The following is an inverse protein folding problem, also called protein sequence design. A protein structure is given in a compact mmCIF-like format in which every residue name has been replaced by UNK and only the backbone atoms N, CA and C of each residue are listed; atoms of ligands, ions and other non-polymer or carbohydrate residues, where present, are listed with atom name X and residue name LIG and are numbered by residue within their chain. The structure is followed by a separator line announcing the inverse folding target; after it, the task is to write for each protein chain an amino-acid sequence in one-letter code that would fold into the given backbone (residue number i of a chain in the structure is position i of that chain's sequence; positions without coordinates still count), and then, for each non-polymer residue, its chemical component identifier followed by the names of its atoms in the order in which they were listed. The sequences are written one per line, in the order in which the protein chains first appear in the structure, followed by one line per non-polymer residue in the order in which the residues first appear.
data_IF_129050232919
#
_entry.id   IF_129050232919
#
_cell.length_a   1.000
_cell.length_b   1.000
_cell.length_c   1.000
_cell.angle_alpha   90.00
_cell.angle_beta   90.00
_cell.angle_gamma   90.00
#
_symmetry.space_group_name_H-M   'P 1'
#
loop_
_entity.id
_entity.type
_entity.pdbx_description
1 polymer ?
#
# COMPACT_ATOMS: atom_id res chain seq x y z
N UNK A 1 6.87 18.61 6.37
CA UNK A 1 7.05 18.71 7.68
C UNK A 1 7.80 16.97 8.06
N UNK A 2 8.41 18.07 9.04
CA UNK A 2 9.98 16.74 9.35
C UNK A 2 9.16 16.25 10.99
N UNK A 3 9.76 14.78 10.98
CA UNK A 3 9.24 14.03 12.33
C UNK A 3 10.49 13.89 12.67
N UNK A 4 10.53 13.47 14.16
CA UNK A 4 11.39 13.15 15.25
C UNK A 4 11.07 12.18 15.80
N UNK A 5 11.89 10.59 15.90
CA UNK A 5 11.70 9.32 16.18
C UNK A 5 12.62 9.44 18.02
N UNK A 6 12.22 9.74 19.05
CA UNK A 6 12.92 9.09 19.87
C UNK A 6 13.56 7.83 20.02
N UNK A 7 14.81 7.75 19.82
CA UNK A 7 15.37 6.55 19.79
C UNK A 7 15.58 5.29 21.48
N UNK A 8 15.25 6.36 22.65
CA UNK A 8 14.56 5.46 23.75
C UNK A 8 13.49 4.92 23.86
N UNK A 9 12.58 5.47 23.43
CA UNK A 9 11.24 5.10 23.75
C UNK A 9 10.25 4.83 22.38
N UNK A 10 10.47 5.29 21.29
CA UNK A 10 9.72 5.23 20.57
C UNK A 10 8.48 6.78 20.04
N UNK A 11 8.52 7.45 20.67
CA UNK A 11 8.24 8.71 20.98
C UNK A 11 8.32 9.92 19.38
N UNK A 12 7.27 9.91 18.49
CA UNK A 12 7.42 10.76 17.20
C UNK A 12 6.66 12.46 17.91
N UNK A 13 7.91 12.96 17.50
CA UNK A 13 7.40 14.44 17.35
C UNK A 13 7.31 14.98 16.19
N UNK A 14 6.81 16.22 15.58
CA UNK A 14 6.24 16.60 14.68
C UNK A 14 6.54 18.15 14.61
N UNK A 15 7.71 18.22 13.89
CA UNK A 15 8.20 19.70 14.23
C UNK A 15 9.55 20.42 13.10
N UNK A 16 9.79 21.38 12.76
CA UNK A 16 10.95 21.47 11.97
C UNK A 16 12.22 21.29 13.07
N UNK A 17 12.03 21.24 14.18
CA UNK A 17 13.48 20.82 14.70
C UNK A 17 12.81 19.68 16.18
N UNK A 18 13.99 18.76 16.50
CA UNK A 18 13.49 17.64 17.87
C UNK A 18 13.35 19.11 18.91
N UNK A 19 12.52 18.48 20.16
CA UNK A 19 12.56 18.81 21.27
C UNK A 19 13.71 19.07 22.10
N UNK A 20 14.12 19.74 23.20
CA UNK A 20 15.16 20.07 23.75
C UNK A 20 15.30 18.41 24.83
N UNK A 21 14.04 18.07 25.21
CA UNK A 21 13.72 16.98 26.20
C UNK A 21 12.63 16.07 25.55
N UNK A 22 12.74 14.84 25.35
CA UNK A 22 11.34 13.79 25.18
C UNK A 22 10.84 13.91 25.95
N UNK A 23 9.34 14.59 25.03
CA UNK A 23 8.19 14.70 26.26
C UNK A 23 7.30 13.31 27.09
N UNK A 24 7.91 12.53 26.52
CA UNK A 24 6.99 11.10 26.84
C UNK A 24 8.38 10.72 27.82
N UNK A 25 9.43 10.29 28.10
CA UNK A 25 10.55 9.94 28.65
C UNK A 25 12.04 10.61 28.97
N UNK A 26 11.50 12.11 28.90
CA UNK A 26 12.82 12.96 29.22
C UNK A 26 14.10 13.26 28.39
N UNK A 27 14.34 11.83 27.43
CA UNK A 27 15.36 11.86 27.10
C UNK A 27 15.93 13.30 26.25
N UNK A 28 17.16 13.51 26.03
CA UNK A 28 17.97 14.21 25.56
C UNK A 28 17.56 14.93 24.25
N UNK A 29 17.56 15.94 23.42
CA UNK A 29 17.22 16.34 22.01
C UNK A 29 18.26 14.98 21.17
N UNK A 30 19.62 14.76 21.36
CA UNK A 30 20.35 13.64 20.85
C UNK A 30 19.77 12.45 20.84
N UNK A 31 18.97 12.01 21.38
CA UNK A 31 17.88 10.43 20.94
C UNK A 31 17.33 11.04 20.28
N UNK A 32 16.63 11.99 19.73
CA UNK A 32 16.05 11.74 18.76
C UNK A 32 16.92 12.02 17.18
N UNK A 33 15.66 10.84 16.22
CA UNK A 33 16.44 10.33 14.52
C UNK A 33 15.58 11.32 13.94
N UNK A 34 16.03 11.96 12.70
CA UNK A 34 14.86 12.72 11.98
C UNK A 34 14.09 11.63 10.98
N UNK A 35 12.74 11.42 10.81
CA UNK A 35 12.37 10.43 10.37
C UNK A 35 11.52 11.74 9.09
N UNK A 36 12.46 11.18 7.64
CA UNK A 36 12.05 11.68 6.70
C UNK A 36 10.78 11.65 6.29
N UNK A 37 9.58 12.10 6.19
CA UNK A 37 8.18 11.74 5.86
C UNK A 37 8.63 11.48 4.27
N UNK A 38 9.11 10.00 4.21
CA UNK A 38 8.49 9.47 2.85
C UNK A 38 6.59 9.80 2.46
N UNK A 39 6.03 10.38 1.89
CA UNK A 39 4.05 10.55 1.40
C UNK A 39 3.70 9.00 1.88
N UNK A 40 3.24 9.02 3.00
CA UNK A 40 2.23 7.53 3.06
C UNK A 40 1.22 7.72 2.19
N UNK A 41 1.57 7.18 0.93
CA UNK A 41 0.50 7.07 0.02
C UNK A 41 1.22 7.06 -1.43
N UNK A 42 2.60 6.54 -1.37
CA UNK A 42 3.28 5.86 -2.72
C UNK A 42 3.91 4.14 -1.60
N UNK A 43 2.93 3.57 -2.86
CA UNK A 43 3.25 2.15 -2.95
C UNK A 43 4.39 1.74 -3.57
N UNK A 44 5.78 2.27 -3.18
CA UNK A 44 6.64 2.07 -4.02
C UNK A 44 7.07 0.85 -3.46
N UNK A 45 6.26 -0.39 -3.88
CA UNK A 45 7.17 -1.64 -4.45
C UNK A 45 8.09 -1.34 -4.48
N UNK A 46 9.24 -1.61 -4.88
CA UNK A 46 10.80 -1.47 -5.50
C UNK A 46 10.69 -2.37 -6.67
N UNK A 47 10.89 -1.63 -7.72
CA UNK A 47 10.14 -2.22 -9.47
C UNK A 47 10.40 -3.53 -9.61
N UNK A 48 11.21 -4.23 -8.89
CA UNK A 48 11.40 -5.83 -9.14
C UNK A 48 10.26 -6.39 -7.96
N UNK A 49 9.25 -6.41 -7.56
CA UNK A 49 8.35 -6.87 -6.92
C UNK A 49 6.80 -6.47 -6.49
N UNK A 50 6.24 -5.33 -7.83
CA UNK A 50 4.80 -5.63 -7.72
C UNK A 50 4.40 -6.75 -8.28
N UNK A 51 3.43 -7.83 -7.75
CA UNK A 51 2.63 -8.80 -8.85
C UNK A 51 2.25 -8.22 -9.29
N UNK A 52 2.29 -7.15 -10.52
CA UNK A 52 1.35 -7.47 -11.90
C UNK A 52 0.51 -8.56 -11.67
N UNK A 53 -0.49 -8.94 -11.51
CA UNK A 53 -1.37 -9.74 -12.04
C UNK A 53 -1.67 -9.31 -13.64
N UNK A 54 -1.02 -10.19 -14.26
CA UNK A 54 -1.04 -9.59 -15.89
C UNK A 54 -2.14 -9.29 -16.89
N UNK A 55 -3.59 -10.76 -15.85
CA UNK A 55 -4.26 -10.97 -16.54
C UNK A 55 -5.62 -10.42 -15.02
N UNK A 56 -6.21 -10.33 -15.57
CA UNK A 56 -7.73 -9.57 -15.25
C UNK A 56 -8.74 -10.01 -15.18
N UNK A 57 -9.71 -10.70 -15.13
CA UNK A 57 -10.28 -11.45 -15.58
C UNK A 57 -12.37 -10.75 -14.73
N UNK A 58 -13.16 -10.23 -15.75
CA UNK A 58 -14.42 -9.63 -15.51
C UNK A 58 -15.20 -10.55 -15.57
N UNK A 59 -15.94 -10.58 -15.11
CA UNK A 59 -17.27 -11.64 -14.83
C UNK A 59 -18.73 -10.60 -15.64
N UNK A 60 -18.81 -10.60 -17.11
CA UNK A 60 -19.89 -10.21 -17.99
C UNK A 60 -21.32 -9.82 -17.33
N UNK A 61 -21.66 -11.19 -15.99
CA UNK A 61 -22.54 -11.57 -15.67
C UNK A 61 -22.93 -10.65 -14.30
N UNK A 62 -22.05 -10.23 -13.63
CA UNK A 62 -21.85 -9.68 -12.47
C UNK A 62 -21.14 -8.55 -12.11
N UNK A 63 -19.69 -8.07 -12.89
CA UNK A 63 -18.78 -7.24 -12.94
C UNK A 63 -17.99 -7.47 -11.67
N UNK A 64 -17.42 -9.17 -11.35
CA UNK A 64 -16.54 -9.44 -10.41
C UNK A 64 -15.22 -9.29 -10.92
N UNK A 65 -14.40 -8.91 -10.59
CA UNK A 65 -12.89 -8.99 -10.79
C UNK A 65 -12.24 -9.71 -10.52
N UNK A 66 -11.70 -10.77 -11.12
CA UNK A 66 -10.66 -11.41 -10.76
C UNK A 66 -9.14 -11.75 -11.30
N UNK A 67 -8.27 -10.80 -9.85
CA UNK A 67 -6.70 -11.41 -10.33
C UNK A 67 -6.03 -12.65 -10.14
N UNK A 68 -6.74 -13.13 -11.40
CA UNK A 68 -5.82 -14.60 -11.67
C UNK A 68 -5.00 -14.72 -13.00
N UNK A 69 -4.39 -15.53 -13.07
CA UNK A 69 -3.77 -16.11 -14.18
C UNK A 69 -4.49 -17.13 -15.25
N UNK A 70 -5.66 -17.24 -14.82
CA UNK A 70 -6.59 -17.88 -15.74
C UNK A 70 -7.67 -17.28 -15.49
N UNK A 71 -9.02 -17.32 -16.22
CA UNK A 71 -10.43 -17.35 -15.54
C UNK A 71 -10.96 -18.88 -14.63
N UNK A 72 -11.33 -18.01 -13.26
CA UNK A 72 -11.89 -19.25 -12.83
C UNK A 72 -12.69 -19.59 -13.54
N UNK A 73 -12.98 -21.51 -12.94
CA UNK A 73 -13.92 -22.60 -13.49
C UNK A 73 -15.54 -21.84 -13.20
N UNK A 74 -15.83 -21.28 -12.40
CA UNK A 74 -17.03 -20.23 -11.97
C UNK A 74 -16.70 -19.35 -10.89
N UNK A 75 -17.85 -18.06 -11.36
CA UNK A 75 -17.81 -17.26 -10.53
C UNK A 75 -17.99 -17.51 -9.34
N UNK A 76 -17.25 -16.71 -8.27
CA UNK A 76 -17.65 -17.29 -6.52
C UNK A 76 -18.59 -15.89 -6.38
N UNK A 77 -18.67 -14.90 -7.03
CA UNK A 77 -20.26 -14.13 -6.73
C UNK A 77 -21.24 -14.54 -6.91
N UNK A 78 -21.06 -15.15 -8.19
CA UNK A 78 -23.06 -15.57 -8.84
C UNK A 78 -22.89 -16.71 -9.34
N UNK A 79 -21.42 -17.77 -9.74
CA UNK A 79 -21.75 -18.97 -10.02
C UNK A 79 -21.85 -19.12 -11.36
N UNK A 80 -21.64 -17.86 -12.55
CA UNK A 80 -21.46 -18.19 -14.00
C UNK A 80 -20.36 -18.73 -14.26
N UNK A 81 -20.54 -19.58 -15.34
CA UNK A 81 -19.12 -20.29 -15.42
C UNK A 81 -18.15 -19.59 -16.10
N UNK A 82 -16.83 -20.05 -16.56
CA UNK A 82 -15.82 -19.54 -17.30
C UNK A 82 -15.66 -19.16 -18.35
N UNK A 83 -17.27 -19.33 -18.88
CA UNK A 83 -17.02 -18.48 -20.36
C UNK A 83 -18.18 -17.39 -20.02
N UNK A 84 -18.07 -16.66 -18.67
CA UNK A 84 -18.64 -15.37 -18.46
C UNK A 84 -17.45 -14.54 -18.42
N UNK A 85 -16.71 -15.09 -18.24
CA UNK A 85 -15.26 -14.36 -17.97
C UNK A 85 -14.67 -13.47 -19.17
N UNK A 86 -14.16 -12.57 -19.03
CA UNK A 86 -13.68 -11.51 -20.03
C UNK A 86 -12.19 -11.16 -19.93
N UNK A 87 -11.44 -11.18 -20.33
CA UNK A 87 -9.91 -10.69 -19.88
C UNK A 87 -10.12 -8.98 -20.34
N UNK A 88 -9.65 -8.59 -18.83
CA UNK A 88 -9.33 -7.41 -19.08
C UNK A 88 -7.84 -7.41 -19.77
N UNK A 89 -7.77 -7.06 -20.98
CA UNK A 89 -6.47 -6.07 -21.45
C UNK A 89 -5.94 -5.04 -20.39
N UNK A 90 -4.71 -4.63 -19.83
CA UNK A 90 -4.42 -3.70 -19.58
C UNK A 90 -4.12 -2.54 -20.32
N UNK A 91 -5.06 -2.37 -20.98
CA UNK A 91 -5.42 -1.28 -21.49
C UNK A 91 -5.43 0.26 -20.20
N UNK A 92 -4.51 1.35 -20.14
CA UNK A 92 -4.76 2.34 -19.44
C UNK A 92 -6.27 2.89 -19.69
N UNK A 93 -7.31 3.09 -18.53
CA UNK A 93 -8.46 4.11 -18.75
C UNK A 93 -7.88 5.10 -18.27
N UNK A 94 -7.80 6.25 -19.27
CA UNK A 94 -7.39 7.59 -19.64
C UNK A 94 -8.17 8.46 -19.07
#
# INVERSE_FOLDING_TARGET
MKRWECQKCGHVYNGMVPPAECPNCGSPREQFTELEFEPEGKVFVAEEHIPQHPKRWECDNCGLIALKEEAPAECPSCGAPKERFHQLNGEPVG
#
